data_IF_298498941783
#
_entry.id   IF_298498941783
#
_cell.length_a   1.000
_cell.length_b   1.000
_cell.length_c   1.000
_cell.angle_alpha   90.00
_cell.angle_beta   90.00
_cell.angle_gamma   90.00
#
_symmetry.space_group_name_H-M   'P 1'
#
loop_
_entity.id
_entity.type
_entity.pdbx_description
1 polymer ?
#
# COMPACT_ATOMS: atom_id res chain seq x y z
N UNK A 1 -38.49 -3.25 6.50
CA UNK A 1 -37.45 -3.27 7.47
C UNK A 1 -36.46 -4.30 6.65
N UNK A 2 -35.47 -3.63 6.39
CA UNK A 2 -34.02 -4.19 5.57
C UNK A 2 -33.22 -3.32 4.80
N UNK A 3 -33.03 -2.08 5.17
CA UNK A 3 -31.96 -1.24 4.70
C UNK A 3 -30.92 -0.86 5.55
N UNK A 4 -31.84 -0.29 7.14
CA UNK A 4 -30.97 -0.15 8.07
C UNK A 4 -30.31 -1.24 8.85
N UNK A 5 -30.65 -2.24 9.01
CA UNK A 5 -30.33 -3.24 9.58
C UNK A 5 -29.17 -4.21 8.67
N UNK A 6 -29.13 -3.93 7.71
CA UNK A 6 -27.45 -4.56 7.42
C UNK A 6 -25.99 -3.34 6.95
N UNK A 7 -26.72 -2.15 7.73
CA UNK A 7 -25.45 -1.27 7.61
C UNK A 7 -25.31 -1.14 8.86
N UNK A 8 -26.19 -1.39 10.02
CA UNK A 8 -25.80 -1.29 11.38
C UNK A 8 -24.74 -2.43 11.83
N UNK A 9 -24.65 -3.66 11.29
CA UNK A 9 -23.67 -4.74 11.71
C UNK A 9 -22.14 -4.10 11.37
N UNK A 10 -22.00 -3.69 9.95
CA UNK A 10 -20.76 -3.00 9.06
C UNK A 10 -20.03 -1.84 10.31
N UNK A 11 -21.05 -0.82 10.78
CA UNK A 11 -20.50 -0.12 11.59
C UNK A 11 -20.19 -0.94 13.31
N UNK A 12 -20.68 -1.61 13.40
CA UNK A 12 -20.21 -2.57 14.93
C UNK A 12 -19.24 -3.74 14.97
N UNK A 13 -18.79 -3.83 13.84
CA UNK A 13 -17.56 -5.09 13.61
C UNK A 13 -16.92 -4.75 14.06
N UNK A 14 -16.26 -5.03 15.44
CA UNK A 14 -14.92 -5.43 15.39
C UNK A 14 -14.03 -5.28 13.98
N UNK A 15 -12.61 -4.46 14.27
CA UNK A 15 -11.81 -5.00 13.11
C UNK A 15 -11.33 -6.46 13.41
N UNK A 16 -11.03 -7.34 12.00
CA UNK A 16 -10.70 -8.54 12.52
C UNK A 16 -8.81 -8.65 12.53
N UNK A 17 -9.07 -9.01 13.94
CA UNK A 17 -7.55 -9.14 14.45
C UNK A 17 -6.45 -9.74 13.38
N UNK A 18 -5.44 -9.32 13.10
CA UNK A 18 -4.36 -9.61 11.75
C UNK A 18 -3.18 -10.55 12.90
N UNK A 19 -3.53 -12.27 12.64
CA UNK A 19 -3.15 -13.00 13.61
C UNK A 19 -2.00 -13.95 12.78
N UNK A 20 -2.52 -14.00 11.85
CA UNK A 20 -1.57 -14.99 10.05
C UNK A 20 -1.34 -14.61 9.34
N UNK A 21 -0.15 -14.78 9.02
CA UNK A 21 0.59 -13.95 7.15
C UNK A 21 -0.16 -14.21 6.17
N UNK A 22 -1.62 -14.78 6.03
CA UNK A 22 -2.32 -14.20 5.36
C UNK A 22 -3.62 -13.11 5.71
N UNK A 23 -4.09 -13.21 6.55
CA UNK A 23 -4.46 -11.73 7.62
C UNK A 23 -3.31 -10.57 7.13
N UNK A 24 -2.28 -10.71 7.41
CA UNK A 24 -1.06 -9.76 7.19
C UNK A 24 -1.14 -9.56 5.44
N UNK A 25 -0.92 -10.15 4.45
CA UNK A 25 -0.99 -10.47 3.27
C UNK A 25 -2.51 -9.12 2.76
N UNK A 26 -3.44 -9.81 3.54
CA UNK A 26 -4.59 -8.86 2.88
C UNK A 26 -4.74 -7.46 3.66
N UNK A 27 -4.17 -7.26 5.16
CA UNK A 27 -4.06 -5.92 5.34
C UNK A 27 -3.28 -5.26 4.69
N UNK A 28 -2.08 -5.54 4.47
CA UNK A 28 -1.10 -4.98 3.45
C UNK A 28 -1.69 -4.68 1.48
N UNK A 29 -2.24 -5.74 1.27
CA UNK A 29 -2.65 -5.57 -0.01
C UNK A 29 -3.99 -4.67 -0.10
N UNK A 30 -4.79 -4.35 0.61
CA UNK A 30 -5.91 -3.83 0.42
C UNK A 30 -5.55 -1.84 0.98
N UNK A 31 -4.61 -2.03 2.12
CA UNK A 31 -4.01 -0.33 2.17
C UNK A 31 -3.11 -0.17 0.81
N UNK A 32 -2.13 -1.22 0.29
CA UNK A 32 -2.02 -0.73 -1.12
C UNK A 32 -2.65 -0.55 -1.88
N UNK A 33 -3.51 -1.25 -2.15
CA UNK A 33 -4.79 -1.00 -3.21
C UNK A 33 -5.36 0.53 -2.97
N UNK A 34 -6.01 0.73 -1.81
CA UNK A 34 -6.34 2.18 -1.76
C UNK A 34 -5.39 3.42 -1.87
N UNK A 35 -3.68 3.23 -1.38
CA UNK A 35 -3.66 4.11 -1.70
C UNK A 35 -2.98 4.34 -3.32
N UNK A 36 -2.77 3.73 -4.09
CA UNK A 36 -2.59 3.24 -5.33
C UNK A 36 -3.68 3.87 -6.00
N UNK A 37 -5.11 3.20 -5.92
CA UNK A 37 -6.41 3.71 -6.41
C UNK A 37 -6.77 5.31 -5.96
N UNK A 38 -6.56 5.74 -4.81
CA UNK A 38 -7.79 6.43 -3.73
C UNK A 38 -6.43 8.18 -4.68
N UNK A 39 -5.54 7.60 -4.79
CA UNK A 39 -4.19 8.96 -4.22
C UNK A 39 -4.21 9.53 -6.05
N UNK A 40 -4.13 8.34 -7.09
CA UNK A 40 -4.29 8.77 -8.57
C UNK A 40 -6.12 9.35 -8.58
N UNK A 41 -7.09 8.68 -7.97
CA UNK A 41 -8.46 8.63 -8.82
C UNK A 41 -8.75 10.40 -7.96
N UNK A 42 -8.48 10.41 -6.76
CA UNK A 42 -8.85 12.11 -6.28
C UNK A 42 -7.97 13.39 -6.63
N UNK A 43 -6.92 13.10 -7.19
CA UNK A 43 -5.69 13.96 -8.06
C UNK A 43 -6.04 14.37 -9.30
N UNK A 44 -7.00 12.86 -9.99
CA UNK A 44 -7.29 13.21 -11.26
C UNK A 44 -8.87 13.92 -11.26
N UNK A 45 -9.54 14.05 -10.23
CA UNK A 45 -11.11 14.07 -9.90
C UNK A 45 -10.18 16.03 -9.45
N UNK A 46 -9.27 16.39 -8.62
CA UNK A 46 -9.19 17.54 -8.28
C UNK A 46 -8.56 18.60 -9.38
N UNK A 47 -7.82 18.05 -10.24
CA UNK A 47 -7.24 18.90 -11.16
C UNK A 47 -8.14 18.88 -12.31
N UNK A 48 -9.09 18.13 -12.17
CA UNK A 48 -10.21 18.26 -13.93
C UNK A 48 -11.60 19.21 -13.21
N UNK A 49 -11.06 19.44 -11.59
CA UNK A 49 -12.28 20.99 -11.00
C UNK A 49 -14.01 20.17 -11.64
N UNK A 50 -14.52 21.66 -12.15
CA UNK A 50 -15.83 21.04 -12.69
C UNK A 50 -15.78 20.06 -13.64
N UNK A 51 -14.90 19.38 -14.41
CA UNK A 51 -15.21 19.02 -15.61
C UNK A 51 -14.95 17.26 -15.31
N UNK A 52 -14.96 17.13 -13.91
CA UNK A 52 -14.23 15.70 -13.57
C UNK A 52 -14.89 14.70 -13.99
N UNK A 53 -16.39 14.97 -14.02
CA UNK A 53 -17.87 13.88 -14.43
C UNK A 53 -17.53 13.35 -15.54
N UNK A 54 -17.37 14.32 -16.90
CA UNK A 54 -16.98 14.12 -18.05
C UNK A 54 -15.85 13.87 -18.59
N UNK A 55 -14.29 13.94 -17.81
CA UNK A 55 -13.22 13.12 -18.39
C UNK A 55 -13.21 11.90 -17.90
N UNK A 56 -13.82 11.57 -16.55
CA UNK A 56 -14.25 10.08 -15.74
C UNK A 56 -15.11 9.62 -16.82
N UNK A 57 -16.24 9.91 -17.49
CA UNK A 57 -16.91 9.34 -18.56
C UNK A 57 -16.64 8.46 -20.08
N UNK A 58 -14.90 9.70 -19.90
CA UNK A 58 -14.23 9.40 -21.14
C UNK A 58 -14.03 7.57 -21.18
N UNK A 59 -13.56 6.84 -22.07
CA UNK A 59 -13.38 5.39 -22.37
C UNK A 59 -11.80 5.58 -22.22
N UNK A 60 -11.49 6.44 -22.84
CA UNK A 60 -9.93 6.09 -23.73
C UNK A 60 -9.07 6.77 -21.93
N UNK A 61 -9.95 7.96 -20.96
CA UNK A 61 -9.65 8.53 -19.82
C UNK A 61 -9.57 7.06 -18.51
N UNK A 62 -10.82 6.07 -18.77
CA UNK A 62 -10.95 5.36 -17.77
C UNK A 62 -9.96 4.40 -18.17
N UNK A 63 -9.15 3.88 -19.42
CA UNK A 63 -8.45 2.81 -19.66
C UNK A 63 -7.32 3.18 -19.02
N UNK A 64 -6.90 4.91 -19.15
CA UNK A 64 -5.33 5.00 -18.79
C UNK A 64 -5.20 5.09 -17.05
N UNK A 65 -6.31 5.97 -16.84
CA UNK A 65 -6.88 5.76 -15.27
C UNK A 65 -6.22 4.26 -14.46
N UNK A 66 -7.05 2.99 -15.60
CA UNK A 66 -6.75 1.85 -14.78
C UNK A 66 -5.45 1.42 -14.46
N UNK A 67 -4.67 1.92 -15.84
CA UNK A 67 -3.34 1.42 -16.28
C UNK A 67 -2.35 2.10 -15.12
N UNK A 68 -2.58 3.65 -14.78
CA UNK A 68 -2.07 3.93 -13.75
C UNK A 68 -2.21 3.97 -12.60
N UNK A 69 -3.19 3.25 -12.22
CA UNK A 69 -3.91 2.75 -10.96
C UNK A 69 -2.49 1.18 -10.60
N UNK A 70 -2.56 0.78 -11.68
CA UNK A 70 -1.51 -0.54 -11.08
C UNK A 70 -0.51 -0.23 -11.33
N UNK A 71 0.45 0.69 -12.39
CA UNK A 71 1.43 1.38 -12.37
C UNK A 71 2.01 1.78 -10.81
N UNK A 72 1.04 2.50 -9.90
CA UNK A 72 1.20 3.13 -8.93
C UNK A 72 1.28 2.08 -7.44
N UNK A 73 0.92 0.73 -7.84
CA UNK A 73 0.68 -0.29 -6.87
C UNK A 73 1.83 -1.00 -6.41
N UNK A 74 2.72 -1.30 -7.24
CA UNK A 74 3.90 -1.46 -6.22
C UNK A 74 4.88 -0.81 -5.99
N UNK A 75 4.68 0.43 -5.65
CA UNK A 75 5.57 1.82 -4.78
C UNK A 75 4.56 1.66 -3.78
N UNK A 76 3.34 1.89 -3.45
CA UNK A 76 2.31 1.63 -2.22
C UNK A 76 2.59 0.83 -1.93
N UNK A 77 2.65 -0.40 -2.91
CA UNK A 77 3.10 -1.75 -1.71
C UNK A 77 4.36 -2.05 -0.91
N UNK A 78 4.93 -1.39 -1.53
CA UNK A 78 6.48 -1.08 -1.01
C UNK A 78 6.39 -0.58 0.57
N UNK A 79 5.20 0.72 0.08
CA UNK A 79 5.64 1.82 1.02
C UNK A 79 5.10 1.33 2.53
N UNK A 80 3.92 0.46 2.12
CA UNK A 80 2.73 -0.33 3.30
C UNK A 80 3.87 -1.56 3.41
N UNK A 81 5.03 -1.90 3.30
CA UNK A 81 5.68 -2.94 3.89
C UNK A 81 6.83 -2.55 4.87
N UNK A 82 7.41 -1.02 4.20
CA UNK A 82 8.36 -0.44 4.65
C UNK A 82 7.38 -0.22 6.32
N UNK A 83 6.29 0.44 6.17
CA UNK A 83 5.62 0.43 7.16
C UNK A 83 5.29 -0.75 8.80
N UNK A 84 4.55 -1.60 8.19
CA UNK A 84 4.97 -2.86 8.41
C UNK A 84 5.78 -3.33 9.25
N UNK A 85 7.28 -3.03 8.33
CA UNK A 85 8.24 -3.50 8.76
C UNK A 85 8.76 -2.80 10.08
N UNK A 86 8.83 -1.63 9.86
CA UNK A 86 9.04 -0.68 11.20
C UNK A 86 8.36 -0.97 12.17
N UNK A 87 6.84 -1.44 12.24
CA UNK A 87 6.07 -1.50 13.32
C UNK A 87 6.31 -3.00 14.18
N UNK A 88 6.90 -3.78 13.40
CA UNK A 88 7.34 -5.36 13.89
C UNK A 88 8.48 -5.14 14.17
N UNK A 89 9.84 -4.07 14.16
CA UNK A 89 11.09 -4.23 14.02
C UNK A 89 11.33 -4.29 15.53
N UNK A 90 10.71 -3.63 16.15
CA UNK A 90 11.16 -3.65 18.34
C UNK A 90 11.01 -4.86 18.81
N UNK A 91 9.42 -5.19 18.61
CA UNK A 91 9.07 -6.42 19.05
C UNK A 91 9.60 -7.63 18.21
N UNK A 92 10.29 -7.45 17.05
CA UNK A 92 10.61 -8.58 16.72
C UNK A 92 12.51 -9.05 17.47
N UNK A 93 13.04 -8.17 18.22
CA UNK A 93 14.35 -7.92 18.81
C UNK A 93 15.14 -8.37 17.86
N UNK A 94 16.27 -9.62 18.36
CA UNK A 94 17.22 -10.52 17.50
C UNK A 94 16.81 -10.83 16.30
N UNK A 95 15.57 -11.31 16.19
CA UNK A 95 14.75 -11.97 15.08
C UNK A 95 14.60 -11.02 13.92
N UNK A 96 14.54 -9.58 14.43
CA UNK A 96 14.72 -8.32 12.91
C UNK A 96 14.99 -8.73 11.87
N UNK A 97 16.08 -8.85 11.71
CA UNK A 97 17.20 -9.29 10.10
C UNK A 97 16.30 -10.07 9.04
N UNK A 98 15.03 -10.91 9.87
CA UNK A 98 14.32 -12.07 8.86
C UNK A 98 13.21 -11.32 8.75
N UNK A 99 13.01 -9.90 9.13
CA UNK A 99 11.97 -9.14 8.82
C UNK A 99 11.26 -9.28 7.29
N UNK A 100 12.89 -8.56 6.46
CA UNK A 100 12.84 -8.13 4.96
C UNK A 100 12.22 -9.40 3.94
N UNK A 101 13.18 -10.73 4.23
CA UNK A 101 12.69 -11.62 3.27
C UNK A 101 11.09 -12.34 4.02
N UNK A 102 10.72 -12.38 4.94
CA UNK A 102 9.82 -12.71 5.47
C UNK A 102 8.52 -11.66 5.13
N UNK A 103 8.52 -10.48 4.78
CA UNK A 103 7.95 -9.04 4.03
C UNK A 103 7.50 -9.63 2.60
N UNK A 104 9.00 -9.87 2.07
CA UNK A 104 9.09 -10.06 0.39
C UNK A 104 8.06 -11.66 0.55
N UNK A 105 8.52 -12.64 1.40
CA UNK A 105 7.12 -13.88 0.67
C UNK A 105 5.78 -13.33 0.75
N UNK A 106 5.37 -12.06 1.84
CA UNK A 106 4.03 -11.99 2.15
C UNK A 106 3.63 -11.18 0.73
N UNK A 107 4.53 -10.43 0.59
CA UNK A 107 4.37 -9.37 -1.42
C UNK A 107 3.86 -10.38 -2.09
N UNK A 108 5.28 -11.52 -2.35
CA UNK A 108 4.74 -12.17 -3.87
C UNK A 108 3.31 -13.20 -3.22
N UNK A 109 3.31 -13.56 -2.20
CA UNK A 109 1.78 -14.02 -2.09
C UNK A 109 0.16 -13.00 -2.37
N UNK A 110 0.75 -12.21 -1.95
CA UNK A 110 -0.17 -11.11 -2.74
C UNK A 110 -0.33 -10.44 -4.07
N UNK A 111 1.28 -10.68 -4.35
CA UNK A 111 0.78 -10.21 -6.12
C UNK A 111 0.24 -11.29 -6.95
N UNK A 112 0.21 -12.62 -6.50
CA UNK A 112 0.10 -13.87 -7.20
C UNK A 112 -1.33 -14.01 -7.51
N UNK A 113 -2.13 -13.14 -6.47
CA UNK A 113 -3.63 -13.22 -6.33
C UNK A 113 -4.04 -12.57 -7.81
N UNK A 114 -2.82 -12.06 -8.44
CA UNK A 114 -3.42 -10.78 -10.30
C UNK A 114 -2.83 -11.42 -10.97
N UNK A 115 -3.55 -11.38 -11.91
CA UNK A 115 -2.81 -11.89 -13.39
C UNK A 115 -1.81 -10.21 -13.61
N UNK A 116 -1.60 -10.36 -14.60
CA UNK A 116 -0.73 -9.30 -15.00
C UNK A 116 -1.38 -8.19 -15.46
N UNK A 117 -1.35 -6.98 -15.58
CA UNK A 117 -2.46 -5.75 -16.16
C UNK A 117 -1.84 -5.47 -17.17
N UNK A 118 -3.14 -5.22 -17.96
CA UNK A 118 -3.02 -5.36 -19.06
C UNK A 118 -2.07 -3.86 -19.60
N UNK A 119 -1.73 -4.51 -21.08
CA UNK A 119 0.03 -3.54 -21.21
C UNK A 119 1.05 -3.50 -20.25
N UNK A 120 1.18 -4.50 -19.34
CA UNK A 120 2.38 -4.27 -18.21
C UNK A 120 3.44 -5.14 -18.97
N UNK A 121 4.59 -5.56 -18.63
CA UNK A 121 5.67 -6.60 -19.42
C UNK A 121 5.00 -7.80 -18.59
N UNK A 122 6.02 -8.79 -19.22
CA UNK A 122 5.20 -10.14 -18.03
C UNK A 122 6.38 -10.57 -16.80
N UNK A 123 6.80 -9.29 -16.49
CA UNK A 123 7.94 -9.41 -15.44
C UNK A 123 7.25 -7.99 -14.25
N UNK A 124 5.78 -7.96 -14.49
CA UNK A 124 5.39 -6.67 -13.73
C UNK A 124 5.56 -6.75 -12.23
N UNK A 125 5.28 -8.07 -11.84
CA UNK A 125 5.18 -8.71 -10.66
C UNK A 125 6.70 -9.56 -9.95
N UNK A 126 7.62 -9.81 -10.87
CA UNK A 126 8.81 -9.82 -10.07
C UNK A 126 9.54 -8.48 -9.89
N UNK A 127 9.22 -7.48 -10.99
CA UNK A 127 9.53 -5.90 -10.70
C UNK A 127 8.98 -5.43 -9.24
N UNK A 128 7.66 -5.63 -8.92
CA UNK A 128 6.96 -5.01 -7.88
C UNK A 128 7.54 -6.08 -6.47
N UNK A 129 7.92 -7.29 -6.50
CA UNK A 129 8.81 -7.99 -5.50
C UNK A 129 10.45 -7.51 -5.06
N UNK A 130 11.04 -7.02 -6.40
CA UNK A 130 12.21 -6.28 -6.21
C UNK A 130 12.03 -5.36 -5.86
N UNK A 131 11.24 -4.48 -6.07
CA UNK A 131 10.75 -2.90 -5.88
C UNK A 131 10.88 -3.06 -3.78
N UNK A 132 10.04 -4.42 -3.52
CA UNK A 132 9.84 -4.01 -2.18
C UNK A 132 11.11 -4.89 -1.61
N UNK A 133 11.43 -6.08 -1.50
CA UNK A 133 12.70 -6.46 -1.78
C UNK A 133 14.15 -5.44 -1.38
N UNK A 134 14.28 -4.61 -2.16
CA UNK A 134 14.88 -3.49 -2.21
C UNK A 134 14.47 -2.49 -1.45
N UNK A 135 13.62 -2.11 -1.32
CA UNK A 135 13.10 -0.75 0.08
C UNK A 135 12.68 -1.44 1.42
N UNK A 136 12.34 -2.76 1.76
CA UNK A 136 12.88 -3.35 2.93
C UNK A 136 14.39 -3.46 3.50
N UNK A 137 15.10 -3.88 2.19
CA UNK A 137 16.71 -3.65 2.53
C UNK A 137 17.10 -2.68 2.88
N UNK A 138 16.94 -1.55 2.03
CA UNK A 138 17.68 -0.29 2.55
C UNK A 138 16.92 0.03 3.87
N UNK A 139 15.85 -0.68 3.99
CA UNK A 139 14.89 0.07 5.71
C UNK A 139 16.02 -0.39 6.96
N UNK A 140 16.58 -1.42 6.89
CA UNK A 140 17.26 -2.27 7.80
C UNK A 140 18.69 -1.52 8.18
N UNK A 141 19.01 -0.82 7.03
CA UNK A 141 20.51 -0.18 7.03
C UNK A 141 20.38 0.69 8.45
N UNK A 142 19.45 1.25 8.78
CA UNK A 142 19.24 2.17 9.98
C UNK A 142 18.12 1.84 10.78
N UNK A 143 18.10 3.22 11.92
CA UNK A 143 16.77 3.27 12.79
C UNK A 143 15.44 3.26 11.54
N UNK A 144 14.35 2.24 11.96
CA UNK A 144 12.83 2.70 11.50
C UNK A 144 12.56 3.55 11.34
N UNK A 145 12.30 4.29 9.65
CA UNK A 145 11.92 5.72 9.47
C UNK A 145 11.07 6.14 10.57
N UNK A 146 10.35 7.67 10.60
CA UNK A 146 8.85 7.68 10.90
C UNK A 146 8.12 7.68 9.84
N UNK A 147 6.97 6.87 10.14
CA UNK A 147 5.97 6.51 9.42
C UNK A 147 5.71 8.02 8.37
N UNK A 148 5.79 9.45 8.61
CA UNK A 148 5.26 10.20 7.88
C UNK A 148 6.14 10.50 7.17
N UNK A 149 7.25 9.88 6.88
CA UNK A 149 8.58 10.35 5.73
C UNK A 149 8.88 8.83 5.19
N UNK A 150 7.96 7.84 5.59
CA UNK A 150 7.98 6.99 4.47
C UNK A 150 7.80 6.62 3.15
N UNK A 151 6.44 7.79 3.00
CA UNK A 151 6.30 7.21 1.40
C UNK A 151 7.55 8.71 0.57
N UNK A 152 8.87 9.33 1.45
CA UNK A 152 9.29 10.33 0.62
C UNK A 152 10.32 9.65 -0.63
N UNK A 153 10.90 8.33 -0.95
CA UNK A 153 11.29 7.77 -1.57
C UNK A 153 10.88 7.77 -2.94
N UNK A 154 9.29 7.26 -2.81
CA UNK A 154 8.48 6.80 -3.77
C UNK A 154 7.40 7.31 -4.09
N UNK A 155 6.98 8.46 -3.47
CA UNK A 155 5.58 9.28 -3.86
C UNK A 155 6.05 10.05 -5.22
N UNK A 156 7.12 10.46 -5.35
CA UNK A 156 7.43 10.79 -6.63
C UNK A 156 6.99 10.22 -7.96
N UNK A 157 7.32 8.50 -7.47
CA UNK A 157 7.42 7.43 -8.83
C UNK A 157 5.72 7.55 -8.69
N UNK A 158 4.89 7.30 -8.30
CA UNK A 158 3.80 7.17 -7.80
C UNK A 158 2.93 8.60 -8.78
N UNK A 159 3.04 9.64 -8.22
CA UNK A 159 3.04 10.97 -9.14
C UNK A 159 2.94 10.93 -10.47
N UNK A 160 4.43 10.51 -10.56
CA UNK A 160 4.71 10.17 -12.28
C UNK A 160 3.83 9.37 -12.85
N UNK A 161 3.00 8.32 -12.25
CA UNK A 161 2.09 7.60 -12.71
C UNK A 161 0.34 8.29 -13.06
N UNK A 162 0.37 9.27 -12.95
CA UNK A 162 -0.86 10.38 -12.90
C UNK A 162 -1.54 10.16 -14.61
N UNK A 163 -2.54 9.48 -14.91
CA UNK A 163 -2.68 9.74 -16.30
C UNK A 163 -3.35 11.51 -17.13
N UNK A 164 -2.59 11.92 -16.13
CA UNK A 164 -2.44 13.51 -16.60
C UNK A 164 -1.42 14.20 -17.43
N UNK A 165 -1.64 15.13 -18.41
CA UNK A 165 -0.59 15.26 -19.48
C UNK A 165 0.25 16.43 -18.46
N UNK A 166 1.78 16.17 -18.54
CA UNK A 166 2.72 17.16 -17.82
C UNK A 166 2.50 18.71 -17.39
N UNK A 167 2.13 19.22 -18.89
CA UNK A 167 1.86 20.92 -19.36
C UNK A 167 0.92 20.99 -18.06
N UNK A 168 -0.07 20.13 -17.69
CA UNK A 168 -0.98 20.37 -16.57
C UNK A 168 -1.00 20.29 -15.02
N UNK A 169 0.35 19.89 -14.94
CA UNK A 169 0.78 19.62 -14.06
C UNK A 169 1.80 20.80 -13.44
N UNK A 170 1.80 21.26 -12.29
CA UNK A 170 2.04 21.93 -11.44
C UNK A 170 3.24 21.69 -10.22
N UNK A 171 2.78 22.60 -9.31
CA UNK A 171 3.87 22.35 -8.07
C UNK A 171 2.59 20.88 -7.31
N UNK A 172 1.98 20.41 -7.76
CA UNK A 172 0.90 19.20 -7.48
C UNK A 172 1.17 18.19 -6.82
N UNK A 173 2.80 17.80 -7.01
CA UNK A 173 3.54 16.59 -6.22
C UNK A 173 3.37 16.41 -4.55
N UNK A 174 2.65 17.96 -3.68
CA UNK A 174 2.82 17.61 -2.34
C UNK A 174 1.31 17.18 -2.34
N UNK A 175 0.48 17.52 -3.18
CA UNK A 175 -0.53 16.72 -3.07
C UNK A 175 -0.45 15.33 -2.84
N UNK A 176 0.28 14.89 -3.62
CA UNK A 176 0.14 12.95 -3.60
C UNK A 176 1.09 12.45 -2.26
N UNK A 177 2.08 13.46 -2.11
CA UNK A 177 2.99 13.05 -1.43
C UNK A 177 2.00 13.33 0.20
N UNK A 178 0.98 14.46 0.39
CA UNK A 178 0.41 14.32 1.27
C UNK A 178 -0.64 13.43 1.55
N UNK A 179 -1.20 13.10 0.33
CA UNK A 179 -1.99 12.14 0.51
C UNK A 179 -1.69 10.36 1.09
N UNK A 180 -0.51 10.29 0.42
CA UNK A 180 0.13 9.13 0.94
C UNK A 180 0.58 9.43 2.23
N UNK A 181 1.16 9.99 2.61
CA UNK A 181 1.58 10.60 4.35
C UNK A 181 0.26 10.14 5.16
N UNK A 182 -0.63 10.97 4.95
CA UNK A 182 -1.67 10.70 5.93
C UNK A 182 -2.60 9.39 6.03
N UNK A 183 -2.69 8.68 4.79
CA UNK A 183 -3.49 7.73 5.10
C UNK A 183 -2.37 6.44 5.07
N UNK A 184 -1.22 7.04 5.22
CA UNK A 184 -0.22 5.56 5.79
C UNK A 184 0.00 5.94 7.41
N UNK A 185 -0.26 7.16 7.79
CA UNK A 185 -0.28 7.02 9.34
C UNK A 185 -1.41 6.43 9.52
N UNK A 186 -2.46 6.56 8.85
CA UNK A 186 -3.75 5.85 9.40
C UNK A 186 -4.10 4.17 9.19
N UNK A 187 -2.99 3.77 8.23
CA UNK A 187 -2.94 2.36 8.06
C UNK A 187 -2.27 2.19 9.35
N UNK A 188 -1.38 2.60 9.60
CA UNK A 188 -0.30 2.24 10.58
C UNK A 188 -1.42 2.35 12.05
N UNK A 189 -1.69 3.01 12.30
CA UNK A 189 -2.62 3.06 13.60
C UNK A 189 -3.95 1.71 13.36
N UNK A 190 -3.86 1.66 12.18
CA UNK A 190 -5.14 0.58 12.21
C UNK A 190 -4.31 -0.76 12.44
N UNK A 191 -2.79 -0.75 11.89
CA UNK A 191 -2.21 -2.15 12.10
C UNK A 191 -1.91 -2.46 13.51
N UNK A 192 -1.53 -1.38 14.14
CA UNK A 192 -1.35 -1.26 15.63
C UNK A 192 -2.45 -1.73 16.37
N UNK A 193 -3.88 -1.84 15.95
CA UNK A 193 -5.02 -1.74 16.98
C UNK A 193 -5.35 -3.36 16.16
N UNK A 194 -4.78 -3.95 15.48
CA UNK A 194 -5.51 -5.11 14.74
C UNK A 194 -4.43 -6.14 15.16
N UNK A 195 -3.47 -5.79 14.93
CA UNK A 195 -2.37 -6.61 14.79
C UNK A 195 -1.68 -7.30 15.91
N UNK A 196 -2.18 -8.97 16.44
CA UNK A 196 -1.25 -9.67 17.37
C UNK A 196 -0.11 -9.70 16.55
N UNK A 197 1.40 -8.47 17.06
CA UNK A 197 2.41 -8.64 16.65
C UNK A 197 3.49 -9.54 17.13
N UNK A 198 3.04 -10.25 18.49
CA UNK A 198 4.02 -11.46 18.65
C UNK A 198 3.54 -13.28 17.83
N UNK A 199 1.94 -13.23 17.99
CA UNK A 199 1.57 -14.50 17.24
C UNK A 199 2.31 -13.71 15.49
N UNK A 200 2.34 -12.66 14.94
CA UNK A 200 2.70 -12.51 13.16
C UNK A 200 3.88 -13.23 13.40
N UNK A 201 4.83 -12.07 14.38
CA UNK A 201 6.06 -12.41 14.40
C UNK A 201 6.67 -13.85 14.43
N UNK A 202 6.08 -14.88 15.47
CA UNK A 202 6.02 -16.65 15.43
C UNK A 202 5.87 -16.83 13.98
N UNK A 203 5.03 -16.99 13.55
CA UNK A 203 4.57 -17.06 11.98
C UNK A 203 5.57 -17.04 10.70
N UNK A 204 5.71 -15.41 11.20
CA UNK A 204 6.73 -15.05 9.89
C UNK A 204 8.28 -15.30 10.42
N UNK A 205 8.73 -15.64 11.02
CA UNK A 205 10.31 -15.65 11.58
C UNK A 205 10.43 -17.09 12.66
N UNK A 206 9.29 -18.00 12.45
CA UNK A 206 9.31 -19.15 13.39
C UNK A 206 9.09 -18.67 15.19
N UNK A 207 8.79 -19.85 16.17
CA UNK A 207 8.74 -19.38 17.55
C UNK A 207 10.02 -18.88 18.07
N UNK A 208 10.03 -17.99 18.91
CA UNK A 208 11.32 -18.02 19.57
C UNK A 208 11.80 -18.67 20.82
N UNK A 209 13.06 -19.50 20.17
CA UNK A 209 13.53 -20.40 21.23
C UNK A 209 14.00 -19.64 22.14
N UNK A 210 13.29 -20.02 23.61
CA UNK A 210 14.09 -19.80 24.98
C UNK A 210 15.07 -20.11 24.98
#
# INVERSE_FOLDING_TARGET
>A
MGLLNDLLPAFLRKPQPIVSVDDLADFMDSRAAFLAQKSIVEFCRVRAGVYWQKLFSEKEFQAALNHSRWRAYPACYAIVAEMVEGALREPAGLRQRGLPAALERVALASFSKYAVPEGSPPTFWENAAELTRQRLAATQIGPPRPVREIPEPLARTVFEMVPIHPNLLTNDYDYIFNFLRMNLLRAHEDFLAQADRSALLDELLGAARI
#
